data_IF_854388227675
#
_entry.id   IF_854388227675
#
_cell.length_a   1.000
_cell.length_b   1.000
_cell.length_c   1.000
_cell.angle_alpha   90.00
_cell.angle_beta   90.00
_cell.angle_gamma   90.00
#
_symmetry.space_group_name_H-M   'P 1'
#
loop_
_entity.id
_entity.type
_entity.pdbx_description
1 polymer ?
#
# COMPACT_ATOMS: atom_id res chain seq x y z
N UNK A 1 1.47 1.58 19.61
CA UNK A 1 1.03 0.78 20.39
C UNK A 1 0.64 -0.66 19.31
N UNK A 2 -0.03 -0.82 18.76
CA UNK A 2 -0.06 -1.57 17.95
C UNK A 2 0.61 -2.64 17.75
N UNK A 3 2.04 -1.52 16.43
CA UNK A 3 3.24 -2.40 16.13
C UNK A 3 4.29 -2.60 17.41
N UNK A 4 4.11 -1.78 18.75
CA UNK A 4 4.63 -2.15 19.46
C UNK A 4 4.44 -3.75 20.08
N UNK A 5 2.84 -4.26 20.02
CA UNK A 5 2.99 -5.40 20.32
C UNK A 5 3.25 -6.76 19.64
N UNK A 6 3.24 -6.27 18.53
CA UNK A 6 3.50 -7.19 17.15
C UNK A 6 4.98 -7.45 17.21
N UNK A 7 5.83 -6.80 17.91
CA UNK A 7 7.26 -6.83 17.54
C UNK A 7 7.14 -7.29 19.04
N UNK A 8 6.50 -7.49 20.00
CA UNK A 8 7.09 -8.17 21.81
C UNK A 8 6.52 -9.68 20.93
N UNK A 9 5.87 -10.19 20.56
CA UNK A 9 6.02 -11.63 20.29
C UNK A 9 6.80 -12.33 18.82
N UNK A 10 7.73 -11.06 18.29
CA UNK A 10 8.36 -11.64 17.22
C UNK A 10 8.06 -12.10 16.28
N UNK A 11 6.93 -11.93 15.47
CA UNK A 11 6.32 -12.42 14.30
C UNK A 11 7.60 -12.73 13.47
N UNK A 12 7.35 -13.58 12.34
CA UNK A 12 8.22 -13.54 10.64
C UNK A 12 7.55 -12.98 10.23
N UNK A 13 6.05 -12.78 10.31
CA UNK A 13 5.02 -12.05 9.20
C UNK A 13 4.51 -11.29 9.92
N UNK A 14 4.26 -9.88 9.39
CA UNK A 14 3.45 -9.05 10.61
C UNK A 14 2.23 -8.89 9.62
N UNK A 15 1.21 -8.81 9.74
CA UNK A 15 -0.13 -8.38 8.91
C UNK A 15 -0.32 -6.91 9.53
N UNK A 16 -0.54 -5.60 8.87
CA UNK A 16 -1.45 -4.69 9.35
C UNK A 16 -2.73 -4.18 8.27
N UNK A 17 -3.41 -4.43 8.88
CA UNK A 17 -4.82 -3.84 7.80
C UNK A 17 -5.46 -2.18 8.09
N UNK A 18 -5.49 -1.42 7.27
CA UNK A 18 -5.21 0.07 7.44
C UNK A 18 -4.78 0.88 8.65
N UNK A 19 -3.42 0.26 8.70
CA UNK A 19 -2.57 0.78 9.83
C UNK A 19 -2.94 2.28 10.31
N UNK A 20 -2.43 2.94 9.14
CA UNK A 20 -2.42 4.57 9.03
C UNK A 20 -3.91 5.52 8.77
N UNK A 21 -4.87 4.50 8.51
CA UNK A 21 -5.87 5.68 7.96
C UNK A 21 -6.92 6.72 8.65
N UNK A 22 -6.31 6.76 9.74
CA UNK A 22 -7.38 7.58 11.16
C UNK A 22 -5.95 8.66 11.64
N UNK A 23 -5.20 8.46 10.93
CA UNK A 23 -4.03 9.79 11.10
C UNK A 23 -4.22 10.86 10.58
N UNK A 24 -3.42 12.22 10.95
CA UNK A 24 -3.65 13.48 9.87
C UNK A 24 -2.24 13.12 9.12
N UNK A 25 -1.91 14.18 8.26
CA UNK A 25 -0.94 13.57 7.07
C UNK A 25 0.56 13.80 7.45
N UNK A 26 0.77 14.48 8.76
CA UNK A 26 2.08 14.23 9.12
C UNK A 26 2.34 13.19 9.65
N UNK A 27 1.70 12.85 10.88
CA UNK A 27 1.81 11.88 11.39
C UNK A 27 1.70 10.31 10.77
N UNK A 28 0.74 10.26 10.04
CA UNK A 28 0.98 9.48 8.91
C UNK A 28 2.33 8.92 8.05
N UNK A 29 2.76 10.48 7.61
CA UNK A 29 3.78 9.95 6.92
C UNK A 29 5.52 10.02 7.99
N UNK A 30 5.11 10.26 8.85
CA UNK A 30 6.37 10.05 10.15
C UNK A 30 6.20 8.24 10.12
N UNK A 31 4.96 7.60 10.49
CA UNK A 31 4.52 6.31 10.38
C UNK A 31 5.00 5.64 9.56
N UNK A 32 4.73 5.50 8.10
CA UNK A 32 5.26 5.38 7.28
C UNK A 32 6.65 5.40 6.63
N UNK A 33 7.31 6.29 7.24
CA UNK A 33 8.79 6.22 7.37
C UNK A 33 9.62 4.84 8.18
N UNK A 34 8.92 4.94 9.56
CA UNK A 34 8.79 3.87 10.36
C UNK A 34 8.72 2.65 10.36
N UNK A 35 7.43 2.00 9.30
CA UNK A 35 7.55 1.00 9.01
C UNK A 35 8.20 0.64 8.15
N UNK A 36 9.06 1.21 7.03
CA UNK A 36 10.20 1.28 5.80
C UNK A 36 11.60 0.53 6.79
N UNK A 37 11.68 1.11 7.45
CA UNK A 37 12.56 1.33 8.54
C UNK A 37 12.37 0.07 9.40
N UNK A 38 11.12 -0.15 10.17
CA UNK A 38 11.08 -1.51 10.66
C UNK A 38 11.07 -2.73 9.89
N UNK A 39 10.64 -2.78 8.52
CA UNK A 39 11.01 -3.68 7.26
C UNK A 39 12.34 -3.74 7.23
N UNK A 40 13.49 -2.71 6.86
CA UNK A 40 14.66 -2.72 6.54
C UNK A 40 15.59 -3.58 7.91
N UNK A 41 15.28 -2.75 8.80
CA UNK A 41 15.93 -3.21 10.03
C UNK A 41 15.82 -5.29 10.16
N UNK A 42 14.46 -5.08 10.20
CA UNK A 42 14.07 -6.39 11.12
C UNK A 42 14.44 -7.33 9.76
N UNK A 43 13.88 -7.23 8.61
CA UNK A 43 13.76 -8.47 7.38
C UNK A 43 12.71 -8.96 7.37
N UNK A 44 11.93 -8.97 8.46
CA UNK A 44 10.38 -9.36 8.33
C UNK A 44 9.58 -9.35 7.09
N UNK A 45 8.50 -10.32 6.89
CA UNK A 45 7.77 -9.93 5.91
C UNK A 45 6.51 -9.04 6.54
N UNK A 46 6.47 -7.85 5.99
CA UNK A 46 5.06 -7.17 5.94
C UNK A 46 4.25 -7.21 5.20
N UNK A 47 2.84 -7.77 5.20
CA UNK A 47 1.34 -7.36 4.39
C UNK A 47 1.44 -6.50 5.19
N UNK A 48 0.74 -5.38 4.11
CA UNK A 48 0.13 -4.38 4.74
C UNK A 48 -1.24 -3.86 3.94
N UNK A 49 -2.46 -3.75 4.18
CA UNK A 49 -3.65 -3.35 3.74
C UNK A 49 -4.25 -2.19 3.63
N UNK A 50 -4.48 -1.47 2.46
CA UNK A 50 -4.80 -0.05 2.68
C UNK A 50 -5.35 -0.23 1.50
N UNK A 51 -6.64 0.72 1.46
CA UNK A 51 -7.14 1.33 -0.11
C UNK A 51 -6.51 2.87 -0.44
N UNK A 52 -5.50 2.99 -0.26
CA UNK A 52 -5.10 4.15 -0.45
C UNK A 52 -3.67 4.07 -1.36
N UNK A 53 -3.98 3.96 -2.47
CA UNK A 53 -2.98 3.91 -3.86
C UNK A 53 -1.78 4.38 -3.55
N UNK A 54 -1.75 5.63 -3.16
CA UNK A 54 -0.05 5.91 -3.06
C UNK A 54 0.55 5.92 -1.62
N UNK A 55 -0.18 5.41 -0.28
CA UNK A 55 0.85 4.55 0.60
C UNK A 55 1.10 2.98 0.42
N UNK A 56 0.28 2.64 -0.46
CA UNK A 56 0.89 0.94 -1.38
C UNK A 56 1.94 1.53 -2.15
N UNK A 57 2.24 2.81 -2.71
CA UNK A 57 3.31 2.38 -3.74
C UNK A 57 4.49 2.52 -2.99
N UNK A 58 4.14 3.94 -2.02
CA UNK A 58 5.30 4.30 -1.09
C UNK A 58 5.97 3.11 -0.57
N UNK A 59 4.86 1.90 0.01
CA UNK A 59 5.19 1.52 1.17
C UNK A 59 5.72 -0.29 0.38
N UNK A 60 4.63 -0.55 -0.09
CA UNK A 60 4.82 -1.64 -1.08
C UNK A 60 6.10 -2.07 -1.87
N UNK A 61 6.89 -3.13 -1.69
CA UNK A 61 7.96 -3.74 -2.70
C UNK A 61 7.71 -4.14 -3.63
N UNK A 62 6.56 -5.20 -3.18
CA UNK A 62 5.43 -5.51 -4.10
C UNK A 62 4.10 -5.35 -3.93
N UNK A 63 3.57 -4.87 -5.05
CA UNK A 63 1.90 -4.50 -5.01
C UNK A 63 1.20 -5.23 -5.61
N UNK A 64 0.02 -5.66 -4.92
CA UNK A 64 -1.29 -6.34 -4.93
C UNK A 64 -2.47 -5.59 -5.23
N UNK A 65 -3.11 -5.79 -6.56
CA UNK A 65 -4.34 -5.11 -6.90
C UNK A 65 -5.55 -6.30 -6.76
N UNK A 66 -6.04 -5.92 -5.70
CA UNK A 66 -7.13 -7.20 -5.37
C UNK A 66 -8.68 -6.77 -6.20
N UNK A 67 -9.23 -7.82 -6.93
CA UNK A 67 -10.25 -7.62 -7.64
C UNK A 67 -11.61 -7.92 -6.68
N UNK A 68 -12.82 -7.21 -6.23
CA UNK A 68 -13.83 -7.73 -5.65
C UNK A 68 -15.01 -9.15 -6.28
N UNK A 69 -15.47 -9.90 -5.48
CA UNK A 69 -16.58 -10.63 -5.68
C UNK A 69 -16.30 -11.22 -7.43
N UNK A 70 -15.59 -12.50 -7.21
CA UNK A 70 -14.65 -12.62 -5.74
C UNK A 70 -13.41 -12.32 -5.63
N UNK A 71 -13.22 -11.86 -4.19
CA UNK A 71 -11.81 -11.39 -3.90
C UNK A 71 -10.62 -12.45 -4.73
N UNK A 72 -10.13 -11.80 -5.76
CA UNK A 72 -9.05 -12.45 -6.26
C UNK A 72 -7.85 -10.92 -6.88
N UNK A 73 -6.57 -11.95 -6.80
CA UNK A 73 -5.68 -11.00 -7.67
C UNK A 73 -5.95 -10.76 -8.99
N UNK A 74 -6.11 -9.50 -8.76
CA UNK A 74 -6.14 -8.76 -10.27
C UNK A 74 -4.66 -8.49 -11.12
N UNK A 75 -3.62 -7.92 -10.55
CA UNK A 75 -2.68 -7.04 -10.90
C UNK A 75 -1.62 -7.37 -9.83
N UNK A 76 -0.11 -7.96 -10.04
CA UNK A 76 0.81 -7.64 -9.23
C UNK A 76 1.61 -6.71 -9.80
N UNK A 77 2.56 -6.00 -9.05
CA UNK A 77 3.37 -5.13 -9.64
C UNK A 77 4.88 -5.13 -8.54
N UNK A 78 5.87 -5.18 -9.27
CA UNK A 78 7.02 -4.67 -8.32
C UNK A 78 7.43 -3.78 -8.67
N UNK A 79 8.27 -2.83 -7.31
CA UNK A 79 7.97 -0.89 -7.62
C UNK A 79 9.42 -1.33 -6.85
N UNK A 80 10.17 -0.20 -6.95
CA UNK A 80 11.40 0.35 -6.61
C UNK A 80 11.32 1.07 -5.31
N UNK A 81 10.05 1.76 -4.95
CA UNK A 81 10.07 3.05 -3.68
C UNK A 81 10.17 3.01 -2.85
N UNK A 82 9.64 1.49 -2.37
CA UNK A 82 10.06 1.22 -1.07
C UNK A 82 11.35 1.32 -0.53
N UNK A 83 12.18 0.59 -1.45
CA UNK A 83 14.06 0.66 -1.39
C UNK A 83 14.14 2.42 -1.39
N UNK A 84 14.16 3.09 -2.28
CA UNK A 84 14.25 4.22 -2.34
C UNK A 84 13.83 5.24 -0.91
N UNK A 85 12.22 4.88 0.00
CA UNK A 85 11.96 5.14 0.45
C UNK A 85 12.61 5.69 2.33
N UNK A 86 13.50 4.27 2.24
CA UNK A 86 14.09 3.47 3.27
C UNK A 86 15.58 4.58 4.13
N UNK A 87 16.01 5.21 2.69
CA UNK A 87 16.71 6.39 3.12
C UNK A 87 16.63 7.45 2.58
N UNK A 88 15.27 7.88 1.82
CA UNK A 88 15.41 9.28 1.47
C UNK A 88 13.73 9.68 2.21
N UNK A 89 13.90 10.93 1.77
CA UNK A 89 12.86 11.54 2.66
C UNK A 89 11.46 10.90 1.59
N UNK A 90 10.12 10.55 1.75
CA UNK A 90 8.89 9.99 0.71
C UNK A 90 8.50 11.49 0.13
N UNK A 91 8.90 12.44 0.22
CA UNK A 91 8.25 13.52 -0.27
C UNK A 91 9.21 13.12 -1.80
N UNK A 92 10.20 13.17 -1.25
CA UNK A 92 11.22 13.30 -2.50
C UNK A 92 11.23 11.65 -3.26
N UNK A 93 10.74 10.72 -2.96
CA UNK A 93 10.44 9.39 -3.75
C UNK A 93 8.74 9.89 -4.56
N UNK A 94 8.03 10.40 -3.89
CA UNK A 94 6.76 10.99 -5.10
C UNK A 94 7.28 11.72 -6.21
N UNK A 95 8.17 12.18 -6.26
CA UNK A 95 8.96 13.00 -7.15
C UNK A 95 9.96 12.07 -8.48
N UNK A 96 9.83 10.82 -8.14
CA UNK A 96 10.21 9.80 -9.04
C UNK A 96 9.63 9.97 -10.13
N UNK A 97 10.33 9.75 -11.51
CA UNK A 97 9.52 10.16 -12.45
C UNK A 97 8.43 9.11 -13.08
N UNK A 98 8.53 7.77 -12.34
CA UNK A 98 7.81 6.46 -12.21
C UNK A 98 6.23 6.69 -11.66
N UNK A 99 6.46 7.23 -10.43
CA UNK A 99 5.89 7.20 -9.42
C UNK A 99 4.09 7.70 -10.26
N UNK A 100 3.83 9.21 -10.62
CA UNK A 100 3.11 9.32 -10.76
C UNK A 100 2.37 8.61 -11.99
N UNK A 101 3.02 8.23 -12.80
CA UNK A 101 2.67 7.51 -13.84
C UNK A 101 1.64 6.11 -13.69
N UNK A 102 2.44 4.95 -12.31
CA UNK A 102 2.16 4.35 -11.78
C UNK A 102 0.93 4.43 -10.72
N UNK A 103 0.59 5.64 -10.39
CA UNK A 103 -0.33 6.08 -9.48
C UNK A 103 -1.51 5.83 -10.58
N UNK A 104 -1.35 6.67 -10.94
CA UNK A 104 -2.58 7.44 -12.25
C UNK A 104 -3.37 6.01 -12.54
N UNK A 105 -1.87 5.08 -13.20
CA UNK A 105 -2.17 3.04 -13.85
C UNK A 105 -3.40 2.52 -13.08
N UNK A 106 -2.85 2.54 -11.38
CA UNK A 106 -3.58 2.01 -10.54
C UNK A 106 -4.91 2.21 -9.61
N UNK A 107 -4.86 4.13 -10.50
CA UNK A 107 -6.23 4.48 -9.75
C UNK A 107 -7.26 4.66 -11.03
N UNK A 108 -6.82 4.28 -12.64
CA UNK A 108 -7.82 4.21 -13.41
C UNK A 108 -8.05 2.71 -13.42
N UNK A 109 -7.40 1.63 -13.39
CA UNK A 109 -7.47 0.14 -13.07
C UNK A 109 -8.84 -0.64 -11.95
N UNK A 110 -8.49 0.60 -10.77
CA UNK A 110 -9.71 0.28 -9.72
C UNK A 110 -11.11 0.87 -10.01
N UNK A 111 -10.85 2.46 -10.47
CA UNK A 111 -11.72 2.84 -11.22
C UNK A 111 -12.83 1.97 -12.39
N UNK A 112 -12.02 1.98 -12.97
CA UNK A 112 -12.66 0.64 -14.15
C UNK A 112 -13.27 -0.53 -13.39
N UNK A 113 -12.77 -1.27 -12.50
CA UNK A 113 -13.21 -1.77 -11.39
C UNK A 113 -14.50 -1.86 -11.26
N UNK A 114 -14.60 -0.68 -10.39
CA UNK A 114 -15.80 -0.04 -9.57
C UNK A 114 -16.70 0.34 -10.75
N UNK A 115 -16.68 0.90 -11.82
CA UNK A 115 -17.33 1.01 -13.30
C UNK A 115 -18.30 -0.47 -13.58
N UNK A 116 -17.44 -1.11 -13.91
CA UNK A 116 -18.06 -2.37 -14.14
C UNK A 116 -18.72 -3.50 -13.40
N UNK A 117 -18.82 -3.14 -12.03
CA UNK A 117 -19.62 -3.62 -10.96
C UNK A 117 -20.85 -2.83 -11.19
N UNK A 118 -20.78 -1.59 -11.03
CA UNK A 118 -22.01 -0.41 -10.95
C UNK A 118 -22.69 -0.92 -12.84
N UNK A 119 -22.17 -1.11 -13.56
CA UNK A 119 -22.66 -1.26 -15.16
C UNK A 119 -23.34 -2.63 -15.01
N UNK A 120 -22.70 -3.00 -14.38
CA UNK A 120 -23.68 -4.89 -14.46
C UNK A 120 -24.91 -5.02 -13.21
N UNK A 121 -24.92 -3.85 -12.13
CA UNK A 121 -26.15 -3.64 -11.63
C UNK A 121 -26.99 -2.73 -12.12
N UNK A 122 -26.71 -2.01 -13.16
CA UNK A 122 -27.36 -1.31 -13.84
C UNK A 122 -28.33 -2.36 -15.24
N UNK A 123 -27.33 -2.47 -15.79
CA UNK A 123 -27.75 -4.25 -17.01
C UNK A 123 -28.81 -5.12 -16.27
N UNK A 124 -28.00 -5.48 -15.01
CA UNK A 124 -29.53 -6.12 -14.28
C UNK A 124 -31.00 -5.62 -14.42
N UNK A 125 -30.52 -4.38 -13.61
CA UNK A 125 -31.84 -3.90 -13.37
C UNK A 125 -32.99 -3.62 -14.77
#
# INVERSE_FOLDING_TARGET
VALARCLANDPDVILMDEPLGALDALTREKMQSLVLKLWKETGKTIILITHTVEEALLLGERLIVMAPRPGRIHKEYRLPFADLGVDSDLREVKKHPEFGPRREEILNMIWDMEEEIMGGKEDAA
#
